data_IF_083098561063
#
_entry.id   IF_083098561063
#
_cell.length_a   1.000
_cell.length_b   1.000
_cell.length_c   1.000
_cell.angle_alpha   90.00
_cell.angle_beta   90.00
_cell.angle_gamma   90.00
#
_symmetry.space_group_name_H-M   'P 1'
#
loop_
_entity.id
_entity.type
_entity.pdbx_description
1 polymer ?
#
# COMPACT_ATOMS: atom_id res chain seq x y z
N UNK A 1 9.49 -27.69 14.53
CA UNK A 1 9.33 -28.34 12.80
C UNK A 1 10.19 -26.79 12.34
N UNK A 2 11.30 -27.37 11.87
CA UNK A 2 12.27 -26.40 10.84
C UNK A 2 11.34 -26.25 9.50
N UNK A 3 11.10 -25.34 9.59
CA UNK A 3 10.20 -25.07 7.92
C UNK A 3 11.70 -24.50 7.24
N UNK A 4 11.97 -25.25 6.17
CA UNK A 4 13.07 -24.73 5.57
C UNK A 4 12.29 -23.55 4.69
N UNK A 5 12.47 -22.32 5.19
CA UNK A 5 12.22 -21.17 4.69
C UNK A 5 13.24 -20.86 2.74
N UNK A 6 12.25 -21.90 1.77
CA UNK A 6 12.63 -21.26 0.62
C UNK A 6 12.96 -19.90 0.34
N UNK A 7 14.28 -20.02 -0.50
CA UNK A 7 15.20 -18.89 -0.70
C UNK A 7 14.52 -17.93 -1.43
N UNK A 8 13.77 -17.00 -0.26
CA UNK A 8 13.25 -15.59 -0.37
C UNK A 8 14.02 -14.79 -0.62
N UNK A 9 13.99 -14.30 -1.73
CA UNK A 9 15.50 -13.00 -1.88
C UNK A 9 15.46 -11.99 -0.69
N UNK A 10 16.59 -11.59 0.19
CA UNK A 10 16.02 -11.00 0.72
C UNK A 10 15.81 -9.40 0.39
N UNK A 11 15.02 -8.90 1.28
CA UNK A 11 14.08 -8.23 0.87
C UNK A 11 14.66 -6.36 0.25
N UNK A 12 14.35 -6.38 -1.11
CA UNK A 12 14.87 -4.93 -1.33
C UNK A 12 14.16 -3.57 -0.43
N UNK A 13 14.69 -2.79 0.10
CA UNK A 13 14.21 -1.97 0.97
C UNK A 13 14.53 -0.81 0.10
N UNK A 14 13.13 0.47 0.02
CA UNK A 14 12.90 1.31 -0.88
C UNK A 14 13.84 2.26 -0.12
N UNK A 15 14.37 2.40 1.36
CA UNK A 15 14.96 3.25 2.29
C UNK A 15 16.86 2.93 1.56
N UNK A 16 17.11 2.13 0.84
CA UNK A 16 18.28 2.36 0.23
C UNK A 16 18.18 2.43 -1.17
N UNK A 17 17.20 3.36 -1.46
CA UNK A 17 17.26 3.52 -3.07
C UNK A 17 16.61 5.17 -2.89
N UNK A 18 17.35 6.12 -2.21
CA UNK A 18 17.28 7.75 -1.75
C UNK A 18 17.10 8.65 -3.16
N UNK A 19 17.58 8.06 -4.68
CA UNK A 19 17.18 8.67 -6.16
C UNK A 19 15.86 8.33 -5.87
N UNK A 20 15.42 7.42 -5.77
CA UNK A 20 13.98 6.68 -6.25
C UNK A 20 12.93 7.41 -5.52
N UNK A 21 13.17 7.51 -3.85
CA UNK A 21 12.09 7.71 -3.61
C UNK A 21 12.54 9.25 -2.47
N UNK A 22 13.16 10.22 -2.75
CA UNK A 22 13.68 11.63 -2.16
C UNK A 22 12.78 12.29 -1.65
N UNK A 23 11.54 12.10 -2.26
CA UNK A 23 10.63 12.84 -1.63
C UNK A 23 10.09 12.21 -0.72
N UNK A 24 9.86 11.36 -0.61
CA UNK A 24 9.33 10.62 0.51
C UNK A 24 10.22 10.50 2.05
N UNK A 25 11.28 10.90 1.74
CA UNK A 25 12.40 10.61 3.20
C UNK A 25 11.52 12.24 4.42
N UNK A 26 11.17 11.80 5.25
CA UNK A 26 11.48 12.78 6.65
C UNK A 26 12.71 12.62 7.46
N UNK A 27 13.37 13.90 7.32
CA UNK A 27 14.69 14.28 8.35
C UNK A 27 13.99 15.29 9.16
N UNK A 28 12.85 15.76 9.53
CA UNK A 28 12.58 16.92 10.69
C UNK A 28 12.75 16.03 11.58
N UNK A 29 13.01 16.18 12.96
CA UNK A 29 12.99 15.46 14.20
C UNK A 29 11.50 15.61 14.89
N UNK A 30 10.56 16.47 14.50
CA UNK A 30 9.15 16.86 15.29
C UNK A 30 8.53 16.22 14.20
N UNK A 31 8.99 16.11 13.08
CA UNK A 31 7.58 14.98 12.54
C UNK A 31 8.55 13.51 11.81
N UNK A 32 9.43 13.23 12.47
CA UNK A 32 9.67 11.76 12.98
C UNK A 32 9.26 11.76 14.24
N UNK A 33 9.19 12.60 14.96
CA UNK A 33 8.66 12.65 16.44
C UNK A 33 7.34 11.83 16.35
N UNK A 34 6.33 12.96 15.57
CA UNK A 34 5.10 12.38 15.27
C UNK A 34 4.83 11.27 14.45
N UNK A 35 5.13 10.66 13.45
CA UNK A 35 5.57 9.42 12.73
C UNK A 35 5.50 8.26 13.79
N UNK A 36 6.42 8.30 14.96
CA UNK A 36 6.77 7.07 15.91
C UNK A 36 5.92 6.79 16.85
N UNK A 37 5.60 8.22 16.98
CA UNK A 37 4.00 8.53 18.41
C UNK A 37 2.96 7.87 18.00
N UNK A 38 2.90 8.00 16.44
CA UNK A 38 1.56 7.30 15.79
C UNK A 38 1.47 6.14 15.78
N UNK A 39 2.66 5.27 15.73
CA UNK A 39 2.67 4.16 15.59
C UNK A 39 2.33 3.59 16.96
N UNK A 40 3.23 4.12 18.28
CA UNK A 40 2.81 3.80 19.50
C UNK A 40 1.55 3.76 19.98
N UNK A 41 0.98 4.85 19.54
CA UNK A 41 -0.52 5.32 19.63
C UNK A 41 -1.45 3.93 19.50
N UNK A 42 -1.29 3.58 18.02
CA UNK A 42 -1.94 2.22 17.49
C UNK A 42 -1.49 1.24 17.30
N UNK A 43 -0.40 0.99 18.37
CA UNK A 43 -0.43 -0.77 18.20
C UNK A 43 0.10 -1.18 17.33
N UNK A 44 0.85 -0.28 16.48
CA UNK A 44 1.15 -0.29 15.20
C UNK A 44 2.08 -1.97 14.99
N UNK A 45 1.65 -3.17 14.04
CA UNK A 45 2.98 -4.14 14.31
C UNK A 45 3.83 -3.99 13.49
N UNK A 46 5.13 -3.70 13.88
CA UNK A 46 6.18 -3.60 13.08
C UNK A 46 7.04 -5.06 12.80
N UNK A 47 7.71 -5.26 11.59
CA UNK A 47 8.59 -6.26 11.27
C UNK A 47 10.09 -5.48 11.56
N UNK A 48 10.85 -5.80 12.05
CA UNK A 48 12.11 -5.81 12.65
C UNK A 48 12.77 -6.63 11.75
N UNK A 49 13.79 -6.31 10.47
CA UNK A 49 14.52 -7.23 9.93
C UNK A 49 16.09 -6.71 10.15
N UNK A 50 16.66 -7.73 10.38
CA UNK A 50 18.45 -7.76 10.89
C UNK A 50 19.21 -8.27 10.00
N UNK A 51 19.94 -7.32 9.44
CA UNK A 51 21.16 -7.64 8.64
C UNK A 51 20.28 -7.67 6.85
N UNK A 52 19.95 -6.59 6.76
CA UNK A 52 19.28 -6.71 5.51
C UNK A 52 18.76 -8.04 5.18
N UNK A 53 17.47 -8.66 5.70
CA UNK A 53 16.33 -9.66 6.15
C UNK A 53 17.15 -10.77 6.16
N UNK A 54 18.48 -11.06 6.13
CA UNK A 54 18.76 -12.60 7.01
C UNK A 54 17.80 -12.74 7.65
N UNK A 55 17.45 -12.44 8.84
CA UNK A 55 16.41 -12.57 9.94
C UNK A 55 15.56 -11.46 10.17
N UNK A 56 14.33 -11.83 10.66
CA UNK A 56 13.19 -10.59 11.14
C UNK A 56 12.40 -11.31 12.48
N UNK A 57 11.80 -10.36 12.93
CA UNK A 57 10.70 -10.91 14.10
C UNK A 57 9.61 -9.87 13.71
N UNK A 58 8.49 -10.29 13.94
CA UNK A 58 7.22 -9.15 14.28
C UNK A 58 7.86 -8.22 16.07
N UNK A 59 7.44 -7.05 15.81
CA UNK A 59 7.40 -6.60 17.10
C UNK A 59 6.28 -5.01 17.02
N UNK A 60 6.07 -4.75 17.87
CA UNK A 60 5.81 -3.13 18.29
C UNK A 60 6.48 -2.04 19.06
N UNK A 61 6.16 -0.45 18.51
CA UNK A 61 6.84 1.17 19.33
C UNK A 61 6.02 0.39 20.74
N UNK A 62 6.45 0.48 21.56
CA UNK A 62 5.84 0.95 22.95
C UNK A 62 6.22 2.49 23.35
N UNK A 63 7.39 3.09 23.15
CA UNK A 63 7.39 4.21 23.64
C UNK A 63 8.47 5.19 22.65
N UNK A 64 7.86 6.53 22.28
CA UNK A 64 9.24 7.32 22.07
C UNK A 64 9.86 8.49 23.11
N UNK A 65 10.77 8.43 23.40
CA UNK A 65 11.75 9.28 24.48
C UNK A 65 12.27 10.77 23.63
N UNK A 66 11.43 11.59 23.37
CA UNK A 66 12.06 12.77 22.54
C UNK A 66 12.71 13.29 23.10
N UNK A 67 13.40 13.55 24.17
CA UNK A 67 14.45 13.93 25.31
C UNK A 67 15.91 12.98 25.84
N UNK A 68 14.99 11.98 25.68
CA UNK A 68 16.81 10.92 25.37
C UNK A 68 16.98 10.36 24.17
N UNK A 69 16.06 11.53 23.23
CA UNK A 69 16.16 10.61 21.68
C UNK A 69 16.50 8.88 21.56
N UNK A 70 15.55 8.41 21.70
CA UNK A 70 15.73 6.70 21.77
C UNK A 70 14.31 6.28 21.71
N UNK A 71 14.05 5.60 21.51
CA UNK A 71 12.87 4.31 20.96
C UNK A 71 13.00 3.24 21.43
N UNK A 72 11.44 2.48 22.27
CA UNK A 72 11.35 1.62 22.79
C UNK A 72 10.70 0.48 21.82
N UNK A 73 11.00 -1.20 21.89
CA UNK A 73 10.34 -1.82 21.28
C UNK A 73 9.97 -3.24 22.65
N UNK A 74 9.14 -4.00 21.72
CA UNK A 74 9.01 -5.07 22.29
C UNK A 74 9.87 -6.31 22.14
N UNK A 75 10.52 -6.82 23.10
CA UNK A 75 11.61 -8.20 22.68
C UNK A 75 10.72 -9.56 21.81
N UNK A 76 11.76 -9.63 20.85
CA UNK A 76 11.38 -11.20 20.41
C UNK A 76 10.80 -11.81 21.52
N UNK A 77 9.70 -13.20 20.19
CA UNK A 77 9.74 -14.16 21.42
C UNK A 77 10.71 -14.77 21.92
N UNK A 78 11.35 -15.08 20.86
CA UNK A 78 13.00 -16.07 20.37
C UNK A 78 14.30 -15.23 20.76
N UNK A 79 14.99 -15.65 22.07
CA UNK A 79 15.89 -15.13 22.24
C UNK A 79 16.97 -15.00 21.61
N UNK A 80 17.15 -16.04 20.66
CA UNK A 80 17.93 -16.00 19.50
C UNK A 80 18.11 -14.68 18.34
N UNK A 81 16.69 -14.53 18.14
CA UNK A 81 16.37 -13.34 17.76
C UNK A 81 16.75 -11.82 18.44
N UNK A 82 16.47 -12.10 19.45
CA UNK A 82 17.42 -10.58 20.66
C UNK A 82 18.38 -10.71 20.38
N UNK A 83 19.45 -11.73 20.64
CA UNK A 83 20.69 -11.55 20.46
C UNK A 83 21.21 -11.20 19.35
N UNK A 84 20.72 -11.42 18.52
CA UNK A 84 20.97 -11.49 16.87
C UNK A 84 20.17 -9.74 16.55
N UNK A 85 19.68 -9.16 16.35
CA UNK A 85 19.36 -8.15 16.98
C UNK A 85 20.45 -6.73 17.48
N UNK A 86 20.88 -7.42 18.65
CA UNK A 86 22.03 -6.67 19.27
C UNK A 86 23.42 -6.85 18.74
N UNK A 87 23.91 -7.58 18.31
CA UNK A 87 24.99 -8.19 17.10
C UNK A 87 24.99 -7.66 15.76
N UNK A 88 23.56 -7.28 15.57
CA UNK A 88 23.50 -6.81 13.74
C UNK A 88 24.08 -5.80 13.71
N UNK A 89 24.42 -5.25 12.34
CA UNK A 89 25.25 -4.66 11.29
C UNK A 89 24.05 -2.96 11.86
N UNK A 90 22.95 -3.42 11.21
CA UNK A 90 22.01 -2.59 10.64
C UNK A 90 20.22 -3.24 11.24
N UNK A 91 19.36 -2.47 11.49
CA UNK A 91 18.26 -3.22 11.47
C UNK A 91 16.95 -2.20 10.53
N UNK A 92 16.07 -2.45 9.83
CA UNK A 92 15.10 -1.92 9.41
C UNK A 92 13.75 -2.11 9.89
N UNK A 93 13.58 -1.08 10.75
CA UNK A 93 12.00 -1.22 10.62
C UNK A 93 10.70 -1.16 9.51
N UNK A 94 9.72 -1.95 9.38
CA UNK A 94 9.05 -1.48 8.33
C UNK A 94 7.49 -1.91 9.25
N UNK A 95 6.57 -0.88 8.80
CA UNK A 95 5.38 -0.92 9.02
C UNK A 95 4.57 -0.13 7.87
N UNK A 96 3.27 -0.21 8.50
CA UNK A 96 2.21 0.66 7.46
C UNK A 96 1.44 1.71 9.00
N UNK A 97 1.36 2.53 8.37
CA UNK A 97 0.27 3.51 8.77
C UNK A 97 -0.86 3.89 7.87
N UNK A 98 -1.49 3.95 8.02
CA UNK A 98 -3.31 3.95 7.12
C UNK A 98 -2.67 3.68 5.47
N UNK A 99 -2.08 2.22 5.91
CA UNK A 99 -1.64 1.68 4.24
C UNK A 99 -0.80 2.29 3.56
N UNK A 100 -0.05 3.16 4.43
CA UNK A 100 1.20 4.30 3.43
C UNK A 100 2.43 3.37 4.44
N UNK A 101 3.30 2.78 3.19
CA UNK A 101 4.26 1.95 4.05
C UNK A 101 5.33 2.67 4.85
N UNK A 102 5.73 2.89 6.36
CA UNK A 102 7.14 3.36 6.64
C UNK A 102 7.90 2.25 7.24
N UNK A 103 9.01 3.18 6.96
CA UNK A 103 10.49 2.79 7.16
C UNK A 103 11.47 3.35 7.83
N UNK A 104 12.29 2.59 8.94
CA UNK A 104 13.33 3.21 8.92
C UNK A 104 14.70 2.55 9.56
N UNK A 105 15.45 3.18 9.78
CA UNK A 105 16.94 2.71 9.84
C UNK A 105 17.37 2.68 11.04
N UNK A 106 17.80 1.62 12.26
CA UNK A 106 18.12 1.73 13.31
C UNK A 106 19.68 1.26 13.42
N UNK A 107 20.41 1.75 14.49
CA UNK A 107 21.77 0.98 14.89
C UNK A 107 21.12 -0.32 15.57
N UNK A 108 22.47 -1.40 16.17
CA UNK A 108 21.97 -2.18 16.95
C UNK A 108 21.11 -2.40 18.02
N UNK A 109 20.28 -3.06 18.50
CA UNK A 109 19.56 -3.07 19.29
C UNK A 109 20.20 -2.76 20.88
N UNK A 110 19.55 -2.67 21.97
CA UNK A 110 20.37 -2.61 23.30
C UNK A 110 19.11 -3.57 24.22
N UNK A 111 19.36 -4.19 24.84
CA UNK A 111 18.52 -4.73 26.20
C UNK A 111 18.49 -3.83 26.96
N UNK A 112 17.12 -3.47 27.44
CA UNK A 112 16.71 -2.84 28.91
C UNK A 112 15.55 -3.30 29.72
N UNK A 113 15.40 -3.20 30.91
CA UNK A 113 14.19 -4.10 31.71
C UNK A 113 13.71 -2.63 32.14
N UNK A 114 12.74 -2.54 31.85
CA UNK A 114 11.67 -0.79 32.33
C UNK A 114 10.62 -1.73 32.91
N UNK A 115 10.48 -1.37 34.29
CA UNK A 115 9.07 -1.95 35.22
C UNK A 115 9.33 -3.39 35.17
N UNK A 116 10.45 -4.45 34.94
CA UNK A 116 10.46 -6.03 34.90
C UNK A 116 10.26 -6.28 33.82
N UNK A 117 9.93 -5.40 32.57
CA UNK A 117 9.79 -5.85 31.72
C UNK A 117 11.06 -5.70 30.54
N UNK A 118 11.34 -6.65 29.73
CA UNK A 118 12.54 -6.32 29.14
C UNK A 118 12.20 -6.29 27.77
N UNK A 119 12.95 -5.09 27.07
CA UNK A 119 12.46 -4.63 26.33
C UNK A 119 13.95 -4.37 24.96
N UNK A 120 13.18 -4.13 23.91
CA UNK A 120 14.53 -3.46 23.14
C UNK A 120 14.58 -2.16 22.87
N UNK A 121 15.91 -1.33 22.88
CA UNK A 121 15.91 -0.06 23.23
C UNK A 121 17.01 -0.07 21.71
N UNK A 122 16.45 1.10 20.80
CA UNK A 122 17.64 2.32 20.07
C UNK A 122 17.53 3.20 20.20
N UNK A 123 18.39 4.06 19.41
CA UNK A 123 18.71 5.54 19.13
C UNK A 123 17.63 5.86 18.30
N UNK A 124 17.11 7.15 18.58
CA UNK A 124 16.50 7.75 17.37
C UNK A 124 16.88 7.84 16.12
N UNK A 125 15.66 7.44 15.65
CA UNK A 125 15.96 7.04 13.54
C UNK A 125 16.59 8.82 13.38
N UNK A 126 17.56 8.81 12.49
CA UNK A 126 17.56 10.31 11.26
C UNK A 126 16.51 10.71 10.51
N UNK A 127 16.09 9.57 9.99
CA UNK A 127 15.07 9.95 8.89
C UNK A 127 14.25 8.75 8.88
N UNK A 128 13.09 9.04 8.68
CA UNK A 128 12.11 7.99 7.95
C UNK A 128 11.77 8.02 6.54
N UNK A 129 11.39 6.96 5.79
CA UNK A 129 10.96 6.78 4.60
C UNK A 129 9.36 7.03 4.87
N UNK A 130 8.44 7.33 4.51
CA UNK A 130 6.84 7.25 4.56
C UNK A 130 6.70 7.54 2.81
N UNK A 131 6.65 6.18 2.37
CA UNK A 131 6.10 5.78 1.04
C UNK A 131 4.74 5.81 0.50
N UNK A 132 4.41 7.54 0.41
CA UNK A 132 2.93 7.62 0.00
C UNK A 132 3.00 7.63 -1.71
N UNK A 133 3.45 6.90 -2.29
CA UNK A 133 3.14 6.68 -3.80
C UNK A 133 2.29 7.80 -4.97
N UNK A 134 0.86 7.78 -4.19
CA UNK A 134 -0.18 7.53 -4.75
C UNK A 134 -0.53 8.85 -4.36
N UNK A 135 -1.09 9.91 -4.68
CA UNK A 135 -1.72 11.63 -4.76
C UNK A 135 -3.62 10.98 -4.18
N UNK A 136 -3.55 9.97 -4.60
CA UNK A 136 -4.85 9.47 -4.36
C UNK A 136 -5.21 8.04 -3.37
N UNK A 137 -6.11 7.80 -2.88
CA UNK A 137 -6.21 6.45 -1.96
C UNK A 137 -7.29 6.03 -3.47
N UNK A 138 -6.82 4.52 -2.94
CA UNK A 138 -7.15 3.44 -4.71
C UNK A 138 -8.33 2.80 -3.19
N UNK A 139 -9.86 2.80 -4.03
CA UNK A 139 -10.84 1.57 -3.46
C UNK A 139 -10.66 0.27 -4.21
N UNK A 140 -10.26 -1.00 -3.60
CA UNK A 140 -10.40 -2.24 -4.35
C UNK A 140 -11.95 -2.48 -4.36
N UNK A 141 -12.56 -2.80 -5.69
CA UNK A 141 -13.75 -2.90 -6.11
C UNK A 141 -13.91 -4.55 -5.04
N UNK A 142 -15.31 -4.29 -4.74
CA UNK A 142 -15.79 -5.24 -3.72
C UNK A 142 -16.11 -6.87 -4.68
N UNK A 143 -16.21 -7.89 -4.95
CA UNK A 143 -16.47 -9.21 -5.09
C UNK A 143 -18.34 -8.96 -5.28
N UNK A 144 -18.99 -8.47 -3.93
CA UNK A 144 -19.98 -8.77 -3.63
C UNK A 144 -20.94 -7.26 -4.29
N UNK A 145 -20.16 -6.40 -4.85
CA UNK A 145 -21.19 -5.20 -5.05
C UNK A 145 -20.11 -4.80 -6.18
N UNK A 146 -19.65 -5.77 -7.59
CA UNK A 146 -18.47 -5.11 -8.82
C UNK A 146 -19.08 -3.48 -9.28
N UNK A 147 -18.04 -2.83 -9.43
CA UNK A 147 -17.66 -1.56 -10.01
C UNK A 147 -17.52 -2.40 -11.18
N UNK A 148 -18.55 -2.04 -12.70
CA UNK A 148 -18.27 -2.12 -14.37
C UNK A 148 -18.11 -1.30 -14.67
N UNK A 149 -17.47 -1.02 -15.87
CA UNK A 149 -16.81 -0.40 -16.89
C UNK A 149 -16.81 -0.46 -18.19
N UNK A 150 -17.92 -0.30 -19.15
CA UNK A 150 -18.70 0.06 -20.50
C UNK A 150 -17.86 0.47 -21.63
N UNK A 151 -16.76 -0.18 -22.23
CA UNK A 151 -15.60 0.52 -23.00
C UNK A 151 -16.20 -0.20 -24.30
N UNK A 152 -16.59 1.42 -25.62
CA UNK A 152 -16.67 1.16 -26.91
C UNK A 152 -15.50 1.28 -27.77
N UNK A 153 -14.64 0.28 -28.83
CA UNK A 153 -13.80 0.47 -29.30
C UNK A 153 -13.71 -0.22 -30.81
N UNK A 154 -13.57 1.03 -31.89
CA UNK A 154 -13.30 0.56 -33.08
C UNK A 154 -12.75 -0.49 -33.36
N UNK A 155 -13.48 -1.82 -34.03
CA UNK A 155 -12.73 -2.77 -34.74
C UNK A 155 -11.95 -2.53 -36.20
N UNK A 156 -11.19 -3.30 -36.58
CA UNK A 156 -10.54 -2.88 -37.76
C UNK A 156 -11.47 -2.55 -39.09
N UNK A 157 -12.84 -3.89 -39.15
CA UNK A 157 -13.73 -3.19 -39.93
C UNK A 157 -14.36 -2.42 -39.97
N UNK A 158 -14.33 -1.10 -38.35
CA UNK A 158 -15.02 0.13 -38.52
C UNK A 158 -16.42 -0.27 -37.92
N UNK A 159 -16.44 -1.47 -37.41
CA UNK A 159 -17.14 -1.81 -36.66
C UNK A 159 -17.41 -1.30 -34.38
N UNK A 160 -18.49 -0.45 -34.48
CA UNK A 160 -17.97 -0.53 -32.60
C UNK A 160 -18.47 -1.35 -32.09
N UNK A 161 -17.22 -2.36 -30.90
CA UNK A 161 -17.83 -3.08 -30.47
C UNK A 161 -17.43 -2.71 -29.05
N UNK A 162 -18.28 -3.12 -28.27
CA UNK A 162 -18.45 -2.53 -26.49
C UNK A 162 -18.27 -4.10 -25.88
N UNK A 163 -17.62 -3.74 -25.02
CA UNK A 163 -16.47 -4.37 -23.68
C UNK A 163 -17.37 -4.03 -22.86
N UNK A 164 -17.59 -4.90 -21.53
CA UNK A 164 -18.16 -4.91 -20.64
C UNK A 164 -16.97 -5.37 -19.36
N UNK A 165 -16.37 -4.16 -18.77
CA UNK A 165 -14.85 -5.36 -17.61
C UNK A 165 -15.08 -4.51 -16.51
N UNK A 166 -14.35 -5.59 -15.75
CA UNK A 166 -14.49 -5.03 -14.21
C UNK A 166 -13.54 -3.94 -14.05
N UNK A 167 -13.79 -2.92 -12.85
CA UNK A 167 -12.75 -2.44 -12.63
C UNK A 167 -12.57 -3.07 -11.26
N UNK A 168 -11.01 -3.36 -10.82
CA UNK A 168 -10.16 -3.76 -10.05
C UNK A 168 -9.81 -2.91 -8.75
N UNK A 169 -9.56 -1.57 -9.31
CA UNK A 169 -9.53 -0.34 -8.38
C UNK A 169 -10.06 0.84 -8.81
N UNK A 170 -10.44 1.43 -7.94
CA UNK A 170 -11.01 3.05 -8.50
C UNK A 170 -10.49 4.23 -7.29
N UNK A 171 -9.96 5.36 -7.95
CA UNK A 171 -9.44 6.71 -7.05
C UNK A 171 -10.03 7.92 -8.22
N UNK A 172 -9.66 9.06 -7.35
CA UNK A 172 -9.99 10.17 -7.39
C UNK A 172 -8.99 10.63 -9.23
N UNK A 173 -8.10 9.61 -9.32
CA UNK A 173 -7.13 10.65 -10.74
C UNK A 173 -7.57 8.59 -11.43
N UNK A 174 -8.04 8.02 -11.28
CA UNK A 174 -8.25 7.12 -12.54
C UNK A 174 -8.81 5.98 -11.75
N UNK A 175 -8.56 4.66 -12.35
CA UNK A 175 -8.95 3.65 -12.26
C UNK A 175 -8.11 2.24 -12.99
N UNK A 176 -8.28 0.50 -12.39
CA UNK A 176 -7.57 0.03 -13.20
C UNK A 176 -8.84 -1.35 -13.44
N UNK A 177 -9.02 -1.74 -14.93
CA UNK A 177 -9.41 -2.32 -15.42
C UNK A 177 -9.18 -4.01 -15.31
N UNK A 178 -9.78 -5.07 -15.62
CA UNK A 178 -9.55 -6.15 -15.76
C UNK A 178 -9.86 -6.43 -17.13
N UNK A 179 -9.25 -6.66 -18.36
CA UNK A 179 -9.76 -6.85 -19.83
C UNK A 179 -8.83 -8.71 -20.03
N UNK A 180 -9.89 -8.71 -21.15
CA UNK A 180 -8.87 -10.19 -21.66
C UNK A 180 -7.50 -9.79 -22.40
N UNK A 181 -6.94 -10.95 -22.10
CA UNK A 181 -5.20 -10.78 -22.94
C UNK A 181 -5.16 -10.84 -24.41
N UNK A 182 -5.98 -10.97 -24.96
CA UNK A 182 -6.52 -10.37 -26.44
C UNK A 182 -6.61 -9.54 -26.90
N UNK A 183 -6.74 -8.51 -25.94
CA UNK A 183 -6.67 -7.20 -25.94
C UNK A 183 -5.56 -5.95 -25.63
N UNK A 184 -4.40 -6.70 -25.80
CA UNK A 184 -3.10 -5.98 -25.31
C UNK A 184 -2.84 -4.94 -26.35
N UNK A 185 -3.41 -5.04 -27.57
CA UNK A 185 -2.82 -4.26 -28.65
C UNK A 185 -3.75 -2.74 -28.72
N UNK A 186 -4.71 -2.73 -28.20
CA UNK A 186 -5.78 -2.30 -27.81
C UNK A 186 -5.54 -1.39 -26.36
N UNK A 187 -4.90 -1.86 -26.04
CA UNK A 187 -4.92 -1.47 -24.09
C UNK A 187 -3.30 -1.13 -24.14
N UNK A 188 -2.64 -0.14 -24.88
CA UNK A 188 -1.24 0.76 -25.14
C UNK A 188 -1.44 1.42 -24.19
N UNK A 189 -0.37 2.00 -23.93
CA UNK A 189 -0.16 3.59 -23.32
C UNK A 189 -0.58 4.63 -24.30
N UNK A 190 -1.41 5.48 -23.68
CA UNK A 190 -2.35 6.61 -24.06
C UNK A 190 -3.00 6.54 -24.98
N UNK A 191 -3.76 5.17 -24.84
CA UNK A 191 -4.88 4.71 -25.80
C UNK A 191 -6.13 5.57 -24.87
N UNK A 192 -6.88 6.13 -25.68
CA UNK A 192 -8.01 6.37 -25.01
C UNK A 192 -8.90 6.30 -25.32
N UNK A 193 -9.56 5.55 -24.24
CA UNK A 193 -11.42 5.16 -24.23
C UNK A 193 -12.21 6.35 -23.95
N UNK A 194 -12.68 7.13 -24.61
CA UNK A 194 -13.89 8.12 -25.24
C UNK A 194 -15.09 7.32 -24.16
N UNK A 195 -15.70 8.80 -23.68
CA UNK A 195 -17.58 8.17 -23.22
C UNK A 195 -17.59 6.83 -22.26
N UNK A 196 -16.57 6.18 -21.84
CA UNK A 196 -16.74 5.18 -21.45
C UNK A 196 -17.60 5.22 -20.39
N UNK A 197 -18.66 3.91 -19.77
CA UNK A 197 -19.94 3.83 -18.79
C UNK A 197 -19.08 3.24 -17.77
N UNK A 198 -19.25 4.21 -16.31
CA UNK A 198 -18.87 3.00 -15.04
C UNK A 198 -20.02 3.82 -14.33
N UNK A 199 -20.21 2.60 -14.06
CA UNK A 199 -21.47 1.92 -12.86
C UNK A 199 -21.18 1.59 -11.98
N UNK A 200 -21.53 2.10 -10.85
CA UNK A 200 -20.46 2.72 -9.71
C UNK A 200 -21.95 1.78 -8.81
N UNK A 201 -21.83 1.24 -7.52
CA UNK A 201 -22.92 0.77 -6.76
C UNK A 201 -23.35 1.68 -6.14
N UNK A 202 -24.66 1.98 -5.58
CA UNK A 202 -25.34 3.19 -5.25
C UNK A 202 -25.27 4.31 -5.53
N UNK A 203 -23.92 4.96 -6.53
CA UNK A 203 -24.26 6.10 -7.00
C UNK A 203 -25.18 6.68 -8.84
N UNK A 204 -25.07 5.19 -9.58
CA UNK A 204 -25.17 4.90 -10.47
C UNK A 204 -24.79 5.29 -11.93
N UNK A 205 -25.02 5.39 -13.07
CA UNK A 205 -23.93 5.24 -14.05
C UNK A 205 -23.23 7.00 -14.63
N UNK A 206 -21.86 6.83 -14.32
CA UNK A 206 -21.22 7.82 -14.84
C UNK A 206 -20.40 7.86 -16.39
N UNK A 207 -20.69 9.00 -16.84
CA UNK A 207 -19.56 9.09 -18.29
C UNK A 207 -18.34 9.17 -18.23
N UNK A 208 -16.96 9.16 -18.55
CA UNK A 208 -16.11 9.23 -18.48
C UNK A 208 -14.65 8.79 -19.39
N UNK A 209 -13.74 9.73 -19.59
CA UNK A 209 -12.91 9.71 -20.62
C UNK A 209 -11.59 8.74 -19.67
N UNK A 210 -10.96 7.91 -20.65
CA UNK A 210 -9.74 7.16 -19.58
C UNK A 210 -8.58 7.11 -20.83
N UNK A 211 -7.26 7.67 -20.05
CA UNK A 211 -6.23 7.24 -20.67
C UNK A 211 -5.57 6.17 -19.98
N UNK A 212 -5.32 5.04 -20.71
CA UNK A 212 -4.13 4.04 -20.45
C UNK A 212 -3.12 4.46 -20.48
N UNK A 213 -2.40 4.11 -18.66
CA UNK A 213 -0.95 4.94 -18.19
C UNK A 213 -0.08 3.46 -17.97
N UNK A 214 -0.47 2.27 -17.87
CA UNK A 214 0.40 1.29 -17.39
C UNK A 214 -1.18 -0.20 -17.87
N UNK A 215 -0.43 -1.00 -18.69
CA UNK A 215 -1.01 -2.50 -19.10
C UNK A 215 -0.15 -2.98 -18.50
N UNK A 216 -0.30 -4.18 -17.78
CA UNK A 216 0.48 -5.71 -17.05
C UNK A 216 -0.43 -6.70 -17.29
N UNK A 217 0.11 -8.00 -17.82
CA UNK A 217 -0.32 -9.25 -17.35
C UNK A 217 -0.32 -9.64 -16.27
N UNK A 218 -1.11 -10.25 -15.47
CA UNK A 218 -1.25 -10.90 -13.85
C UNK A 218 -2.04 -12.29 -14.12
N UNK A 219 -1.79 -13.15 -13.15
CA UNK A 219 -2.98 -14.62 -13.45
C UNK A 219 -3.33 -14.26 -12.39
N UNK A 220 -4.65 -14.49 -12.05
CA UNK A 220 -5.71 -14.81 -11.55
C UNK A 220 -5.25 -15.90 -10.08
N UNK A 221 -5.99 -16.70 -8.99
CA UNK A 221 -5.78 -17.48 -8.47
C UNK A 221 -6.04 -18.56 -9.64
N UNK A 222 -7.57 -18.76 -9.75
CA UNK A 222 -7.81 -19.63 -11.14
C UNK A 222 -7.23 -19.81 -11.90
N UNK A 223 -5.92 -19.34 -11.92
CA UNK A 223 -5.52 -19.74 -13.42
C UNK A 223 -5.78 -18.90 -14.38
N UNK A 224 -6.67 -18.02 -14.22
CA UNK A 224 -6.65 -17.67 -15.85
C UNK A 224 -6.24 -15.83 -15.79
N UNK A 225 -5.75 -15.56 -17.11
CA UNK A 225 -4.98 -14.85 -17.37
C UNK A 225 -5.77 -13.56 -17.63
N UNK A 226 -5.16 -12.08 -17.13
CA UNK A 226 -6.06 -11.15 -17.66
C UNK A 226 -5.00 -9.84 -17.60
N UNK A 227 -5.59 -8.96 -18.51
CA UNK A 227 -4.75 -7.61 -18.74
C UNK A 227 -5.32 -7.05 -17.08
N UNK A 228 -3.93 -6.25 -16.87
CA UNK A 228 -4.51 -4.88 -15.41
C UNK A 228 -4.15 -3.52 -16.55
N UNK A 229 -5.23 -3.03 -16.62
CA UNK A 229 -5.21 -1.86 -17.27
C UNK A 229 -5.36 -0.48 -16.88
N UNK A 230 -4.41 0.09 -16.36
CA UNK A 230 -4.39 1.33 -15.31
C UNK A 230 -4.72 2.36 -16.11
N UNK A 231 -5.59 3.33 -15.97
CA UNK A 231 -5.91 4.31 -16.57
C UNK A 231 -6.55 5.58 -15.56
N UNK A 232 -5.92 6.61 -16.42
CA UNK A 232 -6.20 8.06 -15.10
C UNK A 232 -7.53 8.70 -15.96
N UNK A 233 -8.37 9.61 -15.12
CA UNK A 233 -9.57 10.24 -15.80
C UNK A 233 -8.90 11.29 -16.52
N UNK A 234 -9.96 11.35 -18.08
CA UNK A 234 -9.14 12.80 -18.41
C UNK A 234 -10.46 13.87 -18.83
N UNK A 235 -10.44 15.16 -17.85
CA UNK A 235 -11.03 15.98 -17.94
C UNK A 235 -12.17 16.05 -17.32
N UNK A 236 -11.94 15.63 -16.03
CA UNK A 236 -13.30 15.18 -15.45
C UNK A 236 -14.03 16.00 -15.02
N UNK A 237 -15.36 16.28 -14.91
CA UNK A 237 -15.87 17.19 -14.58
C UNK A 237 -15.83 17.25 -12.85
N UNK A 238 -15.81 18.13 -12.36
CA UNK A 238 -15.65 18.06 -10.84
C UNK A 238 -17.22 17.56 -9.91
N UNK A 239 -17.87 17.65 -10.38
CA UNK A 239 -19.64 17.07 -10.41
C UNK A 239 -19.33 15.60 -10.32
N UNK A 240 -18.55 14.91 -11.34
CA UNK A 240 -18.61 13.41 -11.36
C UNK A 240 -16.97 12.78 -10.47
N UNK A 241 -16.19 13.76 -10.00
CA UNK A 241 -14.93 13.54 -9.19
C UNK A 241 -15.75 13.08 -7.79
N UNK A 242 -16.22 14.33 -7.56
CA UNK A 242 -17.06 14.25 -6.30
C UNK A 242 -18.33 13.23 -5.84
N UNK A 243 -18.81 12.27 -7.21
CA UNK A 243 -19.35 11.56 -6.75
C UNK A 243 -18.72 10.58 -6.51
N UNK A 244 -17.29 10.37 -7.31
CA UNK A 244 -16.40 9.01 -6.72
C UNK A 244 -16.33 9.08 -5.50
N UNK A 245 -15.94 10.43 -5.24
CA UNK A 245 -14.99 10.72 -3.74
C UNK A 245 -16.19 10.12 -2.70
N UNK A 246 -17.18 9.88 -2.72
CA UNK A 246 -18.51 10.12 -1.97
C UNK A 246 -18.57 9.03 -2.11
N UNK A 247 -18.83 8.15 -3.32
CA UNK A 247 -18.42 6.74 -3.28
C UNK A 247 -17.52 5.87 -2.42
N UNK A 248 -16.24 6.41 -2.84
CA UNK A 248 -15.02 6.02 -2.09
C UNK A 248 -14.93 6.17 -0.18
N UNK A 249 -15.15 7.17 0.39
CA UNK A 249 -15.40 7.56 1.16
C UNK A 249 -16.80 7.03 1.92
N UNK A 250 -17.82 6.86 1.35
CA UNK A 250 -18.67 5.77 1.71
C UNK A 250 -18.32 3.85 2.10
N UNK A 251 -17.69 3.43 1.07
CA UNK A 251 -17.41 2.21 1.57
C UNK A 251 -16.37 2.08 2.19
N UNK A 252 -15.27 3.16 2.35
CA UNK A 252 -14.23 3.06 3.71
C UNK A 252 -14.99 3.13 4.92
N UNK A 253 -15.81 4.04 5.33
CA UNK A 253 -16.53 4.46 6.47
C UNK A 253 -17.18 2.68 6.70
N UNK A 254 -17.80 2.01 5.33
CA UNK A 254 -18.49 0.47 5.83
C UNK A 254 -17.65 -0.21 5.93
N UNK A 255 -16.33 -0.35 5.68
CA UNK A 255 -15.39 -1.27 5.88
C UNK A 255 -14.82 -1.16 7.56
N UNK A 256 -14.31 0.31 7.78
CA UNK A 256 -14.15 0.73 8.74
C UNK A 256 -15.30 0.15 10.12
N UNK A 257 -16.66 0.12 9.75
CA UNK A 257 -17.80 -0.24 10.82
C UNK A 257 -17.33 -1.99 10.73
N UNK A 258 -17.36 -2.57 9.97
CA UNK A 258 -16.68 -4.07 9.85
C UNK A 258 -15.47 -4.35 10.39
N UNK A 259 -14.83 -3.99 10.31
CA UNK A 259 -13.19 -4.26 11.15
C UNK A 259 -13.57 -3.88 12.41
N UNK A 260 -14.45 -3.02 12.65
CA UNK A 260 -14.64 -2.69 14.52
C UNK A 260 -15.58 -3.26 15.08
N UNK A 261 -16.41 -4.28 14.26
CA UNK A 261 -17.60 -4.65 15.05
C UNK A 261 -18.86 -4.09 15.13
N UNK A 262 -19.10 -3.04 14.99
CA UNK A 262 -20.09 -2.06 14.57
C UNK A 262 -21.31 -2.62 13.63
N UNK A 263 -20.67 -3.15 12.59
CA UNK A 263 -22.04 -4.13 11.91
C UNK A 263 -22.47 -4.95 11.59
N UNK A 264 -23.97 -5.31 11.91
CA UNK A 264 -24.69 -6.18 12.08
C UNK A 264 -25.01 -6.37 10.57
#
# INVERSE_FOLDING_TARGET
MSSTQEDQPNPDFEIDHPEAYSQYFLTAPREISFYLNLLVKRGSLLTAHIDDGKAFFLTTMIAVDDEKQAIFLDSAQADELNTAAKNAHRITLTAKLDRVKIQLRLPPLRHQLVDGQKMLVAAFPQAILRIQRREFFRLESSSAHPILCRIAMEAPEGTLKTFEWNVADISGGGLSLNAPTSLINDCQRDALFKNSRLDIPGEGVLLVNLRVRKTSEFSAENGQHYLRVGCEFVELPGSRLAMIERYIARIERERKARDSGLAN
#
